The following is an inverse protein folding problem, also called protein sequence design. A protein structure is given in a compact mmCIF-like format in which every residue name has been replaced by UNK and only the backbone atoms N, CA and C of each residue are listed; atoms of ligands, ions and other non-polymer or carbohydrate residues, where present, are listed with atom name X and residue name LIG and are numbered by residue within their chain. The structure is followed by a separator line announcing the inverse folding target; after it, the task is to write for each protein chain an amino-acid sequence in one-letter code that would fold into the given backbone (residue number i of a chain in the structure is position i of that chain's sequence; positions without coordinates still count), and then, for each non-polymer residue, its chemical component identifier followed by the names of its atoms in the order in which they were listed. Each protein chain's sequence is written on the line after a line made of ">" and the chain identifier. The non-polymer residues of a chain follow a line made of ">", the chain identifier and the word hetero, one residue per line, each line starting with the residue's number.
data_IF_113908874106
#
_entry.id   IF_113908874106
#
_cell.length_a   1.000
_cell.length_b   1.000
_cell.length_c   1.000
_cell.angle_alpha   90.00
_cell.angle_beta   90.00
_cell.angle_gamma   90.00
#
_symmetry.space_group_name_H-M   'P 1'
#
loop_
_entity.id
_entity.type
_entity.pdbx_description
1 polymer ?
#
# COMPACT_ATOMS: atom_id res chain seq x y z
N UNK A 1 -12.48 10.98 10.04
CA UNK A 1 -10.88 10.59 9.60
C UNK A 1 -10.29 11.65 8.99
N UNK A 2 -9.46 11.68 9.29
CA UNK A 2 -7.95 13.06 8.72
C UNK A 2 -6.53 12.73 9.03
N UNK A 3 -5.89 13.05 8.30
CA UNK A 3 -4.45 12.96 7.80
C UNK A 3 -4.03 11.72 7.50
N UNK A 4 -4.35 11.05 6.78
CA UNK A 4 -3.27 10.32 5.60
C UNK A 4 -4.12 9.69 4.53
N UNK A 5 -5.24 9.42 4.18
CA UNK A 5 -6.33 9.77 3.66
C UNK A 5 -5.84 10.32 2.07
N UNK A 6 -5.54 11.62 2.47
CA UNK A 6 -5.69 12.76 1.00
C UNK A 6 -5.12 12.62 0.21
N UNK A 7 -3.43 11.59 0.47
CA UNK A 7 -3.00 12.10 -0.76
C UNK A 7 -3.23 10.70 -1.43
N UNK A 8 -3.11 9.46 -0.80
CA UNK A 8 -3.36 8.28 -1.83
C UNK A 8 -4.97 8.22 -2.22
N UNK A 9 -5.84 9.35 -2.00
CA UNK A 9 -7.34 9.56 -2.26
C UNK A 9 -6.92 10.83 -3.67
N UNK A 10 -6.23 11.40 -3.32
CA UNK A 10 -6.30 12.43 -4.28
C UNK A 10 -5.10 11.52 -5.91
N UNK A 11 -4.45 11.19 -5.56
CA UNK A 11 -3.27 9.86 -6.56
C UNK A 11 -4.54 9.14 -7.34
N UNK A 12 -5.29 8.40 -6.58
CA UNK A 12 -6.07 7.54 -7.24
C UNK A 12 -7.39 8.29 -8.11
N UNK A 13 -7.35 9.45 -7.60
CA UNK A 13 -8.43 10.38 -8.28
C UNK A 13 -7.69 10.70 -9.60
N UNK A 14 -6.32 11.61 -9.17
CA UNK A 14 -5.98 11.77 -10.41
C UNK A 14 -5.72 10.39 -11.56
N UNK A 15 -5.32 8.84 -11.07
CA UNK A 15 -5.14 8.72 -11.75
C UNK A 15 -6.24 7.90 -12.92
N UNK A 16 -7.39 7.52 -12.31
CA UNK A 16 -8.61 7.51 -12.85
C UNK A 16 -9.04 8.72 -13.74
N UNK A 17 -8.66 10.06 -13.61
CA UNK A 17 -8.81 10.78 -14.47
C UNK A 17 -7.91 10.69 -15.57
N UNK A 18 -7.40 10.43 -15.66
CA UNK A 18 -5.83 10.17 -16.55
C UNK A 18 -6.73 8.60 -17.28
N UNK A 19 -7.65 7.89 -17.32
CA UNK A 19 -7.69 6.88 -17.89
C UNK A 19 -7.55 5.77 -17.34
N UNK A 20 -6.55 5.61 -16.22
CA UNK A 20 -6.08 4.68 -15.21
C UNK A 20 -7.21 3.68 -14.37
N UNK A 21 -7.14 2.47 -14.58
CA UNK A 21 -8.71 1.53 -13.73
C UNK A 21 -7.55 1.06 -12.54
N UNK A 22 -7.34 2.32 -11.64
CA UNK A 22 -7.10 1.53 -10.00
C UNK A 22 -7.57 1.40 -9.10
N UNK A 23 -6.78 0.28 -8.17
CA UNK A 23 -6.93 -0.57 -7.03
C UNK A 23 -5.96 0.35 -5.85
N UNK A 24 -6.65 0.77 -5.08
CA UNK A 24 -6.14 1.36 -3.82
C UNK A 24 -5.78 0.14 -2.50
N UNK A 25 -4.88 -0.64 -3.15
CA UNK A 25 -4.28 -1.50 -1.66
C UNK A 25 -4.18 -0.76 -0.11
N UNK A 26 -4.45 -1.81 0.34
CA UNK A 26 -4.36 -0.77 2.00
C UNK A 26 -4.64 -2.52 3.30
N UNK A 27 -4.36 -1.79 4.00
CA UNK A 27 -4.09 -2.99 5.44
C UNK A 27 -5.56 -3.36 6.16
N UNK A 28 -6.26 -4.38 6.69
CA UNK A 28 -7.85 -4.32 6.81
C UNK A 28 -7.43 -3.76 8.57
N UNK A 29 -6.24 -3.84 8.50
CA UNK A 29 -5.61 -2.88 10.22
C UNK A 29 -5.07 -1.17 10.24
N UNK A 30 -5.40 -0.57 11.13
CA UNK A 30 -5.62 1.05 11.15
C UNK A 30 -4.32 0.68 12.37
N UNK A 31 -3.26 1.16 12.04
CA UNK A 31 -1.66 1.49 12.92
C UNK A 31 -2.23 2.04 13.86
N UNK A 32 -2.70 3.45 13.49
CA UNK A 32 -2.86 4.73 14.32
C UNK A 32 -3.66 4.38 15.35
N UNK A 33 -5.13 4.43 15.14
CA UNK A 33 -6.28 3.61 16.34
C UNK A 33 -5.78 1.93 16.80
N UNK A 34 -4.99 1.58 16.13
CA UNK A 34 -4.76 -0.06 16.55
C UNK A 34 -5.55 -0.65 16.35
N UNK A 35 -6.66 -0.43 15.37
CA UNK A 35 -7.68 -1.13 15.13
C UNK A 35 -8.24 -1.38 13.55
N UNK A 36 -9.20 -2.69 13.55
CA UNK A 36 -9.49 -2.91 12.80
C UNK A 36 -10.26 -2.40 11.96
N UNK A 37 -10.62 -1.81 10.71
CA UNK A 37 -11.65 -1.70 9.58
C UNK A 37 -13.01 -1.86 9.36
N UNK A 38 -13.83 -1.71 9.82
CA UNK A 38 -14.74 -2.24 9.06
C UNK A 38 -14.88 -2.21 7.70
N UNK A 39 -14.21 -3.07 6.85
CA UNK A 39 -14.40 -2.68 5.31
C UNK A 39 -15.80 -2.87 4.89
N UNK A 40 -16.69 -3.46 5.10
CA UNK A 40 -17.87 -3.27 4.85
C UNK A 40 -18.97 -2.06 4.68
N UNK A 41 -17.81 -1.25 5.38
CA UNK A 41 -18.59 0.49 5.10
C UNK A 41 -19.10 0.62 3.88
N UNK A 42 -20.13 1.58 3.51
CA UNK A 42 -20.63 2.06 2.68
C UNK A 42 -19.60 3.31 1.59
N UNK A 43 -18.81 3.79 2.74
CA UNK A 43 -18.03 4.79 2.30
C UNK A 43 -16.97 4.35 1.10
N UNK A 44 -16.53 2.70 1.54
CA UNK A 44 -15.41 2.52 0.59
C UNK A 44 -16.36 1.71 -1.00
N UNK A 45 -17.15 2.03 -0.97
CA UNK A 45 -18.15 1.67 -2.15
C UNK A 45 -18.59 3.20 -3.07
N UNK A 46 -18.53 2.90 -4.71
CA UNK A 46 -19.10 4.28 -5.57
C UNK A 46 -17.89 5.17 -5.85
N UNK A 47 -16.28 4.88 -5.12
CA UNK A 47 -15.22 5.72 -5.42
C UNK A 47 -15.02 5.46 -6.79
N UNK A 48 -14.32 6.26 -7.25
CA UNK A 48 -13.84 6.28 -9.10
C UNK A 48 -12.92 5.22 -9.13
N UNK A 49 -12.28 4.75 -7.85
CA UNK A 49 -11.12 3.61 -7.47
C UNK A 49 -11.51 2.74 -6.82
N UNK A 50 -11.28 1.66 -6.77
CA UNK A 50 -11.36 0.28 -5.99
C UNK A 50 -10.62 0.62 -4.53
N UNK A 51 -11.29 -0.24 -3.88
CA UNK A 51 -10.81 -0.36 -2.56
C UNK A 51 -10.26 -1.65 -1.91
N UNK A 52 -8.89 -2.58 -1.71
CA UNK A 52 -8.80 -3.43 -1.73
C UNK A 52 -8.34 -3.87 -0.36
N UNK A 53 -8.48 -4.48 0.59
CA UNK A 53 -8.15 -4.65 1.67
C UNK A 53 -7.63 -5.95 1.56
N UNK A 54 -6.07 -6.08 2.46
CA UNK A 54 -5.58 -7.01 2.85
C UNK A 54 -5.99 -7.43 4.12
N UNK A 55 -5.93 -8.38 4.99
CA UNK A 55 -5.62 -8.97 5.99
C UNK A 55 -4.86 -9.29 7.24
N UNK A 56 -4.99 -8.04 7.79
CA UNK A 56 -3.48 -8.07 8.82
C UNK A 56 -4.11 -8.43 10.16
N UNK A 57 -3.26 -8.99 10.99
CA UNK A 57 -3.88 -9.80 12.51
C UNK A 57 -3.98 -8.55 13.11
N UNK A 58 -3.08 -7.41 13.14
CA UNK A 58 -3.36 -6.12 14.36
C UNK A 58 -2.58 -6.44 15.41
N UNK A 59 -2.10 -5.50 15.95
CA UNK A 59 -1.35 -5.22 17.21
C UNK A 59 -1.55 -4.17 18.49
N UNK A 60 -1.41 -4.00 19.85
CA UNK A 60 -1.77 -2.63 20.10
C UNK A 60 0.11 -2.28 20.69
N UNK A 61 0.65 -2.43 20.66
CA UNK A 61 2.31 -2.15 21.21
C UNK A 61 3.12 -1.84 20.03
N UNK A 62 3.97 -1.19 20.52
CA UNK A 62 4.86 -0.45 18.98
C UNK A 62 5.80 -1.53 18.86
N UNK A 63 6.81 -1.41 20.08
CA UNK A 63 7.34 -2.47 20.29
C UNK A 63 6.91 -3.83 20.73
N UNK A 64 6.63 -4.80 19.60
CA UNK A 64 6.34 -6.29 20.24
C UNK A 64 6.03 -7.34 19.21
N UNK A 65 6.87 -8.52 19.24
CA UNK A 65 6.68 -9.25 18.88
C UNK A 65 5.23 -9.14 17.55
N UNK A 66 4.38 -9.53 18.05
CA UNK A 66 2.73 -9.28 17.66
C UNK A 66 2.61 -8.30 17.02
N UNK A 67 3.49 -7.40 16.53
CA UNK A 67 3.53 -6.53 15.54
C UNK A 67 4.12 -6.68 14.37
N UNK A 68 5.61 -7.62 14.20
CA UNK A 68 6.41 -8.15 13.88
C UNK A 68 5.56 -9.35 12.71
N UNK A 69 5.03 -10.12 13.68
CA UNK A 69 3.94 -11.00 12.81
C UNK A 69 3.05 -10.57 12.03
N UNK A 70 2.29 -9.16 12.78
CA UNK A 70 1.28 -8.90 12.07
C UNK A 70 1.62 -8.08 10.71
N UNK A 71 2.86 -7.57 10.67
CA UNK A 71 3.15 -6.97 8.91
C UNK A 71 3.53 -8.30 8.51
N UNK A 72 4.13 -9.31 9.28
CA UNK A 72 4.52 -10.67 8.09
C UNK A 72 3.46 -11.41 7.55
N UNK A 73 2.45 -11.36 8.56
CA UNK A 73 1.09 -11.66 7.90
C UNK A 73 0.57 -10.76 6.45
N UNK A 74 0.70 -9.48 6.99
CA UNK A 74 0.25 -8.77 6.10
C UNK A 74 1.18 -8.55 4.84
N UNK A 75 2.24 -9.04 4.33
CA UNK A 75 3.00 -9.03 3.65
C UNK A 75 2.61 -10.28 2.65
N UNK A 76 2.85 -11.64 3.36
CA UNK A 76 1.99 -12.69 2.59
C UNK A 76 0.79 -12.89 2.54
N UNK A 77 0.19 -11.86 2.66
CA UNK A 77 -1.37 -11.86 2.29
C UNK A 77 -1.34 -10.89 1.20
N UNK A 78 -0.30 -9.92 0.80
CA UNK A 78 -0.23 -8.72 -0.30
C UNK A 78 0.53 -9.44 -1.72
N UNK A 79 1.47 -10.20 -0.93
CA UNK A 79 2.20 -11.06 -1.69
C UNK A 79 0.93 -12.15 -2.75
N UNK A 80 0.68 -12.80 -1.74
CA UNK A 80 -0.64 -13.83 -2.44
C UNK A 80 -1.79 -13.04 -3.30
N UNK A 81 -2.52 -12.18 -2.91
CA UNK A 81 -3.06 -10.34 -3.60
C UNK A 81 -2.41 -10.62 -5.23
N UNK A 82 -1.15 -10.48 -5.24
CA UNK A 82 -0.82 -10.08 -5.82
C UNK A 82 -0.14 -11.31 -7.54
N UNK A 83 0.18 -12.29 -6.41
CA UNK A 83 -0.03 -13.87 -7.17
C UNK A 83 -1.30 -14.47 -7.63
N UNK A 84 -2.51 -14.13 -6.97
CA UNK A 84 -4.10 -14.18 -7.65
C UNK A 84 -4.21 -13.48 -8.74
N UNK A 85 -3.71 -12.51 -8.96
CA UNK A 85 -3.86 -11.52 -10.04
C UNK A 85 -2.85 -11.05 -10.67
N UNK A 86 -2.25 -12.46 -11.01
CA UNK A 86 -0.57 -11.63 -11.75
C UNK A 86 -1.09 -11.55 -13.32
N UNK A 87 -0.81 -10.60 -13.86
CA UNK A 87 -0.87 -10.09 -14.90
C UNK A 87 -2.48 -9.03 -15.22
N UNK A 88 -2.78 -8.67 -14.22
CA UNK A 88 -3.97 -7.80 -13.99
C UNK A 88 -3.36 -6.17 -13.84
N UNK A 89 -2.37 -6.22 -13.55
CA UNK A 89 -1.60 -4.87 -12.92
C UNK A 89 -0.51 -4.42 -13.52
N UNK A 90 -0.53 -3.36 -14.76
CA UNK A 90 0.63 -2.80 -15.64
C UNK A 90 1.53 -1.87 -14.32
N UNK A 91 1.30 -1.48 -13.54
CA UNK A 91 2.40 -0.97 -12.89
C UNK A 91 1.92 -0.80 -11.29
N UNK A 92 2.67 -1.29 -10.24
CA UNK A 92 2.64 -0.69 -8.93
C UNK A 92 3.40 0.60 -8.08
N UNK A 93 2.22 1.47 -7.60
CA UNK A 93 3.09 2.39 -7.22
C UNK A 93 2.90 1.96 -5.19
N UNK A 94 3.97 2.15 -4.48
CA UNK A 94 4.09 1.82 -3.49
C UNK A 94 4.50 3.65 -2.67
N UNK A 95 3.61 4.45 -1.69
CA UNK A 95 4.11 4.74 -0.34
C UNK A 95 4.44 4.39 0.61
N UNK A 96 6.12 4.20 0.62
CA UNK A 96 6.79 3.60 1.28
C UNK A 96 6.70 4.50 3.15
N UNK A 97 5.82 3.86 4.35
CA UNK A 97 6.80 3.93 5.61
C UNK A 97 6.42 2.62 5.87
N UNK A 98 7.16 1.61 7.22
CA UNK A 98 8.82 1.61 7.44
C UNK A 98 8.72 0.10 6.55
N UNK A 99 10.17 0.12 6.44
CA UNK A 99 11.34 -0.89 5.30
C UNK A 99 10.80 -2.59 4.98
N UNK A 100 9.81 -3.03 5.60
CA UNK A 100 9.52 -4.62 6.08
C UNK A 100 8.14 -4.93 4.66
N UNK A 101 7.25 -3.71 4.66
CA UNK A 101 6.35 -3.72 3.83
C UNK A 101 6.99 -3.68 2.44
N UNK A 102 7.66 -2.68 2.58
CA UNK A 102 8.33 -1.82 1.12
C UNK A 102 9.16 -2.85 0.26
N UNK A 103 9.87 -3.52 1.13
CA UNK A 103 10.56 -4.94 0.69
C UNK A 103 9.69 -5.73 0.44
N UNK A 104 8.41 -6.21 1.00
CA UNK A 104 7.62 -7.57 0.35
C UNK A 104 7.31 -6.64 -1.02
N UNK A 105 6.40 -5.50 -1.33
CA UNK A 105 6.46 -4.84 -2.51
C UNK A 105 7.21 -5.06 -3.83
N UNK A 106 8.63 -4.75 -3.31
CA UNK A 106 9.85 -4.96 -4.32
C UNK A 106 10.07 -6.55 -4.63
N UNK A 107 10.06 -6.85 -3.64
CA UNK A 107 9.95 -8.32 -4.18
C UNK A 107 8.81 -9.10 -4.67
N UNK A 108 7.62 -8.73 -4.30
CA UNK A 108 6.74 -9.06 -5.21
C UNK A 108 6.59 -8.37 -6.84
N UNK A 109 6.97 -7.43 -7.12
CA UNK A 109 6.92 -6.61 -8.41
C UNK A 109 8.49 -7.63 -9.18
N UNK A 110 9.48 -7.50 -8.57
CA UNK A 110 10.22 -7.75 -9.16
C UNK A 110 10.22 -9.48 -9.57
N UNK A 111 9.58 -9.85 -8.81
CA UNK A 111 9.00 -11.38 -9.45
C UNK A 111 7.73 -11.74 -10.13
N UNK A 112 7.25 -10.65 -10.52
CA UNK A 112 6.20 -10.40 -11.62
C UNK A 112 6.69 -9.78 -12.99
N UNK A 113 7.74 -9.24 -13.01
CA UNK A 113 8.05 -8.19 -13.86
C UNK A 113 7.49 -7.11 -14.07
N UNK A 114 6.39 -6.45 -12.77
CA UNK A 114 5.96 -5.43 -12.75
C UNK A 114 6.99 -4.21 -12.88
N UNK A 115 6.79 -2.50 -13.11
CA UNK A 115 7.23 -1.43 -13.25
C UNK A 115 6.69 -1.49 -11.60
N UNK A 116 7.66 -1.06 -10.58
CA UNK A 116 7.72 -0.79 -9.18
C UNK A 116 8.01 1.09 -9.01
N UNK A 117 7.03 1.49 -8.72
CA UNK A 117 7.62 3.17 -8.23
C UNK A 117 7.91 3.63 -6.38
N UNK A 118 8.51 3.04 -5.79
CA UNK A 118 8.59 3.65 -4.38
C UNK A 118 8.64 5.14 -4.53
N UNK A 119 7.23 6.02 -3.93
CA UNK A 119 7.35 6.78 -2.97
C UNK A 119 7.47 6.84 -2.16
N UNK A 120 9.18 7.52 -1.26
CA UNK A 120 9.57 7.80 -0.11
C UNK A 120 9.44 9.20 0.41
N UNK A 121 8.00 9.20 1.57
CA UNK A 121 7.64 9.82 2.24
C UNK A 121 8.63 10.15 3.52
N UNK A 122 9.13 11.18 4.09
CA UNK A 122 9.51 10.59 5.10
C UNK A 122 9.13 11.25 6.33
N UNK A 123 8.34 10.82 7.37
CA UNK A 123 7.92 10.86 8.28
C UNK A 123 9.21 11.08 9.26
N UNK A 124 9.73 12.78 9.40
CA UNK A 124 11.38 13.24 9.86
C UNK A 124 11.88 14.02 9.48
N UNK A 125 12.85 14.53 9.89
CA UNK A 125 13.38 16.48 9.34
C UNK A 125 14.32 16.46 8.52
N UNK A 126 14.40 15.35 7.63
CA UNK A 126 15.34 15.47 6.29
C UNK A 126 15.15 15.11 4.85
N UNK A 127 15.03 15.49 4.30
CA UNK A 127 15.10 15.04 2.64
C UNK A 127 16.29 14.08 2.17
N UNK A 128 16.21 13.31 1.86
CA UNK A 128 17.15 11.98 0.82
C UNK A 128 16.41 12.47 -0.24
N UNK A 129 17.04 13.10 -1.03
CA UNK A 129 16.63 13.28 -3.08
C UNK A 129 17.92 12.35 -3.24
N UNK A 130 17.23 11.67 -4.33
CA UNK A 130 17.56 11.05 -5.34
C UNK A 130 17.12 10.95 -6.77
N UNK A 131 17.69 11.16 -7.87
CA UNK A 131 17.67 10.95 -9.39
C UNK A 131 17.57 9.69 -9.78
N UNK A 132 16.39 9.14 -10.62
CA UNK A 132 16.87 8.16 -11.28
C UNK A 132 16.40 8.51 -13.22
N UNK A 133 17.41 8.48 -13.89
CA UNK A 133 17.24 8.35 -15.14
C UNK A 133 16.09 7.59 -15.72
N UNK A 134 15.65 6.74 -16.56
CA UNK A 134 15.26 5.85 -16.94
C UNK A 134 15.59 5.74 -18.67
N UNK A 135 16.89 4.37 -18.93
CA UNK A 135 17.09 4.70 -20.55
C UNK A 135 16.07 4.43 -21.10
N UNK A 136 15.70 5.21 -22.85
CA UNK A 136 15.09 5.04 -23.55
C UNK A 136 15.05 3.28 -23.93
#
# INVERSE_FOLDING_TARGET
>A
EQRGYTRFKFLSELLVREGFAVDLITSSFQHWEKAHRDCTRPCYRGLPYRIVFIDEPGYTKNLDLARIKSHHVAAKNLRAHFMRNAGRYDLIYAEIPPNDVARTCAEAAASLNIPFVADITTSGPRPCAWSSTFPS
#
